data_IF_069070961647
#
_entry.id   IF_069070961647
#
_cell.length_a   1.000
_cell.length_b   1.000
_cell.length_c   1.000
_cell.angle_alpha   90.00
_cell.angle_beta   90.00
_cell.angle_gamma   90.00
#
_symmetry.space_group_name_H-M   'P 1'
#
loop_
_entity.id
_entity.type
_entity.pdbx_description
1 polymer ?
#
# COMPACT_ATOMS: atom_id res chain seq x y z
N UNK A 1 2.63 11.16 35.59
CA UNK A 1 3.82 11.45 34.37
C UNK A 1 3.22 10.40 33.95
N UNK A 2 2.07 10.65 32.47
CA UNK A 2 1.38 10.27 31.95
C UNK A 2 2.66 10.05 30.49
N UNK A 3 2.06 9.05 29.89
CA UNK A 3 2.97 8.87 28.49
C UNK A 3 1.95 9.46 27.73
N UNK A 4 1.93 10.54 27.29
CA UNK A 4 1.17 11.41 26.64
C UNK A 4 2.16 10.83 25.24
N UNK A 5 0.67 11.41 23.87
CA UNK A 5 1.03 11.40 22.74
C UNK A 5 2.52 12.29 22.16
N UNK A 6 3.03 13.49 22.75
CA UNK A 6 3.87 14.36 23.01
C UNK A 6 5.71 13.16 22.92
N UNK A 7 4.99 11.89 23.90
CA UNK A 7 6.37 10.98 23.78
C UNK A 7 6.56 10.45 23.06
N UNK A 8 5.47 9.91 22.25
CA UNK A 8 4.96 8.89 21.07
C UNK A 8 6.04 9.69 19.87
N UNK A 9 5.38 10.74 19.60
CA UNK A 9 6.07 11.97 18.27
C UNK A 9 7.26 11.82 18.49
N UNK A 10 8.11 12.37 19.79
CA UNK A 10 9.44 12.38 19.91
C UNK A 10 9.93 11.54 19.22
N UNK A 11 9.53 9.94 19.86
CA UNK A 11 10.17 8.78 20.04
C UNK A 11 10.27 8.35 18.10
N UNK A 12 9.13 8.56 17.35
CA UNK A 12 8.71 8.47 16.06
C UNK A 12 10.01 9.60 15.30
N UNK A 13 10.01 10.69 15.52
CA UNK A 13 10.81 11.35 15.00
C UNK A 13 12.32 11.00 15.17
N UNK A 14 12.83 10.25 16.12
CA UNK A 14 14.12 9.53 16.57
C UNK A 14 14.50 8.49 15.37
N UNK A 15 13.06 7.72 15.54
CA UNK A 15 13.21 6.28 14.56
C UNK A 15 13.26 6.65 13.46
N UNK A 16 12.06 8.20 12.54
CA UNK A 16 12.50 8.24 11.21
C UNK A 16 13.84 9.38 10.79
N UNK A 17 14.85 9.29 12.04
CA UNK A 17 15.96 9.95 11.64
C UNK A 17 17.10 8.70 11.00
N UNK A 18 17.14 7.56 12.01
CA UNK A 18 18.24 6.33 12.38
C UNK A 18 17.29 5.51 11.15
N UNK A 19 15.92 5.85 10.45
CA UNK A 19 15.60 4.91 9.34
C UNK A 19 15.85 5.47 8.05
N UNK A 20 15.38 7.33 7.86
CA UNK A 20 15.65 7.83 7.29
C UNK A 20 14.00 7.69 6.61
N UNK A 21 13.38 8.85 6.10
CA UNK A 21 12.01 9.00 5.41
C UNK A 21 11.69 7.78 4.36
N UNK A 22 12.90 7.39 3.80
CA UNK A 22 12.54 6.45 2.66
C UNK A 22 12.28 5.35 2.65
N UNK A 23 13.01 4.39 3.73
CA UNK A 23 12.62 3.27 3.97
C UNK A 23 11.56 2.89 4.69
N UNK A 24 10.94 4.03 5.57
CA UNK A 24 9.61 3.72 6.19
C UNK A 24 8.39 3.13 5.23
N UNK A 25 8.24 3.95 4.33
CA UNK A 25 6.77 3.79 3.18
C UNK A 25 6.85 2.55 2.44
N UNK A 26 8.58 2.10 2.02
CA UNK A 26 8.73 1.29 1.41
C UNK A 26 8.71 -0.51 2.72
N UNK A 27 9.11 -0.31 3.66
CA UNK A 27 8.57 -1.28 4.51
C UNK A 27 7.13 -1.31 5.14
N UNK A 28 6.77 -0.38 6.04
CA UNK A 28 5.07 -0.32 5.85
C UNK A 28 4.01 -0.97 4.79
N UNK A 29 4.74 -0.42 3.22
CA UNK A 29 3.74 -0.72 2.48
C UNK A 29 3.93 -2.48 2.40
N UNK A 30 4.97 -3.21 2.50
CA UNK A 30 5.06 -4.55 2.70
C UNK A 30 4.72 -5.05 3.63
N UNK A 31 4.77 -4.44 5.05
CA UNK A 31 4.05 -4.89 5.89
C UNK A 31 2.20 -4.64 5.88
N UNK A 32 2.24 -3.59 5.32
CA UNK A 32 0.28 -3.65 5.45
C UNK A 32 -0.32 -4.31 4.00
N UNK A 33 0.41 -4.54 3.33
CA UNK A 33 0.36 -5.66 2.33
C UNK A 33 -0.50 -7.25 3.39
N UNK A 34 1.02 -7.81 3.51
CA UNK A 34 0.69 -8.42 4.71
C UNK A 34 -0.11 -8.74 5.41
N UNK A 35 -0.64 -7.43 6.27
CA UNK A 35 -1.65 -7.67 7.27
C UNK A 35 -2.98 -7.45 6.01
N UNK A 36 -3.00 -6.93 5.38
CA UNK A 36 -4.45 -6.57 4.49
C UNK A 36 -4.85 -8.35 4.22
N UNK A 37 -3.66 -9.04 3.49
CA UNK A 37 -3.62 -10.31 3.08
C UNK A 37 -4.41 -10.84 4.25
N UNK A 38 -3.68 -11.29 5.38
CA UNK A 38 -3.91 -11.49 6.45
C UNK A 38 -5.31 -11.25 7.26
N UNK A 39 -5.81 -10.17 7.17
CA UNK A 39 -7.18 -9.74 7.36
C UNK A 39 -8.22 -10.30 6.16
N UNK A 40 -8.14 -10.40 5.14
CA UNK A 40 -9.28 -10.46 3.95
C UNK A 40 -9.10 -12.43 3.93
N UNK A 41 -8.19 -13.08 4.28
CA UNK A 41 -8.39 -14.69 4.52
C UNK A 41 -9.09 -14.68 5.77
N UNK A 42 -8.17 -13.98 6.70
CA UNK A 42 -9.40 -14.13 8.13
C UNK A 42 -10.89 -13.91 8.07
N UNK A 43 -11.23 -12.83 6.69
CA UNK A 43 -12.41 -12.75 6.69
C UNK A 43 -13.33 -13.04 5.77
N UNK A 44 -12.50 -14.01 4.91
CA UNK A 44 -13.05 -15.16 3.99
C UNK A 44 -13.48 -16.38 4.75
N UNK A 45 -12.71 -16.53 5.95
CA UNK A 45 -13.62 -17.84 6.60
C UNK A 45 -14.73 -17.74 7.29
N UNK A 46 -14.93 -15.85 7.65
CA UNK A 46 -15.80 -15.48 8.35
C UNK A 46 -17.15 -15.08 7.28
N UNK A 47 -16.54 -15.23 5.91
CA UNK A 47 -17.44 -13.85 5.05
C UNK A 47 -18.03 -15.32 3.89
N UNK A 48 -17.88 -15.96 4.10
CA UNK A 48 -18.41 -17.29 2.62
C UNK A 48 -20.03 -17.22 2.35
N UNK A 49 -20.58 -16.10 2.81
CA UNK A 49 -21.85 -15.31 2.34
C UNK A 49 -21.78 -14.53 1.52
N UNK A 50 -20.97 -13.99 1.01
CA UNK A 50 -20.82 -12.20 0.07
C UNK A 50 -19.28 -12.45 -0.68
N UNK A 51 -19.56 -13.56 -1.87
CA UNK A 51 -18.79 -12.92 -2.78
C UNK A 51 -18.43 -11.88 -3.23
N UNK A 52 -17.03 -11.27 -3.88
CA UNK A 52 -17.16 -9.86 -4.72
C UNK A 52 -16.79 -9.25 -4.47
N UNK A 53 -15.92 -8.16 -5.66
CA UNK A 53 -16.22 -6.55 -5.23
C UNK A 53 -15.17 -6.29 -4.45
N UNK A 54 -14.35 -5.74 -4.52
CA UNK A 54 -13.11 -4.77 -5.12
C UNK A 54 -12.29 -5.00 -5.48
N UNK A 55 -11.15 -4.36 -6.43
CA UNK A 55 -9.80 -3.60 -6.43
C UNK A 55 -8.60 -4.33 -6.86
N UNK A 56 -9.16 -5.34 -7.97
CA UNK A 56 -8.03 -5.32 -9.05
C UNK A 56 -7.92 -3.74 -10.10
N UNK A 57 -8.06 -2.90 -9.10
CA UNK A 57 -7.52 -1.69 -10.40
C UNK A 57 -6.40 -0.37 -9.76
N UNK A 58 -4.63 -0.54 -10.22
CA UNK A 58 -3.90 -0.21 -10.40
C UNK A 58 -2.81 -0.69 -11.33
N UNK A 59 -2.97 -1.14 -12.57
CA UNK A 59 -2.92 -0.06 -13.52
C UNK A 59 -1.39 0.68 -13.28
N UNK A 60 -0.25 0.04 -13.64
CA UNK A 60 0.53 0.01 -15.04
C UNK A 60 0.24 1.39 -15.86
N UNK A 61 1.65 1.69 -15.58
CA UNK A 61 1.93 2.83 -16.29
C UNK A 61 2.32 2.85 -17.93
N UNK A 62 1.14 3.33 -18.60
CA UNK A 62 1.54 3.14 -20.27
C UNK A 62 2.71 4.11 -20.32
N UNK A 63 3.81 2.97 -20.97
CA UNK A 63 5.13 3.56 -21.42
C UNK A 63 5.52 2.30 -22.63
N UNK A 64 4.51 2.73 -24.31
CA UNK A 64 5.44 2.30 -25.40
C UNK A 64 4.55 2.75 -26.28
N UNK A 65 4.80 3.61 -26.97
CA UNK A 65 4.54 4.00 -28.50
C UNK A 65 4.25 2.94 -29.42
N UNK A 66 3.45 3.48 -30.65
CA UNK A 66 3.74 2.51 -31.64
C UNK A 66 3.14 3.39 -32.61
N UNK A 67 3.78 3.75 -33.88
CA UNK A 67 3.65 4.39 -34.81
C UNK A 67 2.42 4.02 -35.41
N UNK A 68 1.63 5.30 -35.62
CA UNK A 68 1.12 5.41 -36.80
C UNK A 68 1.03 5.72 -38.26
N UNK A 69 1.89 5.06 -38.80
CA UNK A 69 1.67 5.37 -40.45
C UNK A 69 1.16 3.99 -40.85
N UNK A 70 0.06 4.85 -42.03
CA UNK A 70 -0.60 3.93 -42.73
C UNK A 70 -2.46 3.61 -42.84
N UNK A 71 -2.73 4.86 -43.04
CA UNK A 71 -3.87 4.63 -44.23
C UNK A 71 -4.76 5.87 -44.59
N UNK A 72 -4.20 6.52 -45.84
CA UNK A 72 -5.20 6.94 -46.83
C UNK A 72 -6.63 7.80 -46.06
N UNK A 73 -6.09 8.94 -46.64
CA UNK A 73 -7.62 10.10 -47.00
C UNK A 73 -6.67 11.28 -47.88
#
# INVERSE_FOLDING_TARGET
MSIGIWQVVLILMIVLILFGAGKLPKVMGDVAKGVKSFKAGMKDDDDDDKASITAERSAEAPKAGVKDETAKS
#
